data_IF_084709545330
#
_entry.id   IF_084709545330
#
_cell.length_a   1.000
_cell.length_b   1.000
_cell.length_c   1.000
_cell.angle_alpha   90.00
_cell.angle_beta   90.00
_cell.angle_gamma   90.00
#
_symmetry.space_group_name_H-M   'P 1'
#
loop_
_entity.id
_entity.type
_entity.pdbx_description
1 polymer ?
#
# COMPACT_ATOMS: atom_id res chain seq x y z
N UNK A 1 -8.84 -20.99 35.61
CA UNK A 1 -8.91 -21.57 34.18
C UNK A 1 -8.92 -20.39 33.43
N UNK A 2 -7.45 -20.26 32.98
CA UNK A 2 -7.14 -18.86 32.36
C UNK A 2 -7.00 -19.69 31.13
N UNK A 3 -7.80 -18.42 30.06
CA UNK A 3 -7.88 -18.80 28.82
C UNK A 3 -6.92 -17.94 28.32
N UNK A 4 -5.47 -18.74 28.00
CA UNK A 4 -4.45 -18.01 27.02
C UNK A 4 -5.16 -17.93 25.32
N UNK A 5 -5.35 -16.92 25.43
CA UNK A 5 -5.94 -16.48 23.35
C UNK A 5 -4.26 -16.38 23.39
N UNK A 6 -3.88 -17.04 22.49
CA UNK A 6 -2.62 -17.10 21.85
C UNK A 6 -2.71 -15.97 20.77
N UNK A 7 -1.44 -14.97 21.18
CA UNK A 7 -1.39 -14.09 19.85
C UNK A 7 -1.38 -13.50 18.59
N UNK A 8 -0.57 -15.26 18.32
CA UNK A 8 -0.89 -15.16 16.65
C UNK A 8 -1.77 -15.34 15.85
N UNK A 9 -3.04 -16.04 16.28
CA UNK A 9 -4.47 -16.41 15.54
C UNK A 9 -4.88 -14.99 15.20
N UNK A 10 -4.41 -13.70 16.23
CA UNK A 10 -5.76 -12.97 15.94
C UNK A 10 -4.47 -11.77 14.53
N UNK A 11 -3.25 -11.93 15.12
CA UNK A 11 -2.53 -11.10 13.62
C UNK A 11 -2.23 -11.53 12.13
N UNK A 12 -3.26 -12.96 12.26
CA UNK A 12 -3.11 -13.36 10.72
C UNK A 12 -4.65 -13.05 10.31
N UNK A 13 -5.72 -12.75 10.71
CA UNK A 13 -7.02 -12.51 10.65
C UNK A 13 -6.65 -11.27 10.06
N UNK A 14 -6.07 -10.24 11.12
CA UNK A 14 -6.05 -8.77 10.80
C UNK A 14 -5.21 -8.89 9.40
N UNK A 15 -3.84 -9.56 9.18
CA UNK A 15 -3.07 -8.87 7.86
C UNK A 15 -3.65 -9.58 6.66
N UNK A 16 -5.26 -11.08 6.78
CA UNK A 16 -5.90 -11.24 5.43
C UNK A 16 -7.13 -10.10 5.64
N UNK A 17 -7.44 -9.73 6.77
CA UNK A 17 -8.50 -8.58 6.81
C UNK A 17 -8.07 -7.55 6.00
N UNK A 18 -7.13 -7.10 6.15
CA UNK A 18 -6.49 -5.55 5.75
C UNK A 18 -6.14 -5.96 4.16
N UNK A 19 -5.17 -7.27 3.71
CA UNK A 19 -4.66 -7.26 2.31
C UNK A 19 -6.42 -7.61 1.73
N UNK A 20 -7.44 -8.06 2.28
CA UNK A 20 -9.10 -8.55 1.20
C UNK A 20 -9.67 -6.57 1.04
N UNK A 21 -9.15 -6.17 2.32
CA UNK A 21 -9.48 -4.28 1.98
C UNK A 21 -8.97 -3.56 1.02
N UNK A 22 -7.72 -3.65 0.67
CA UNK A 22 -6.36 -2.98 -0.22
C UNK A 22 -6.66 -3.56 -1.63
N UNK A 23 -7.11 -4.54 -1.76
CA UNK A 23 -7.28 -5.37 -2.67
C UNK A 23 -9.12 -4.78 -3.15
N UNK A 24 -9.66 -4.73 -2.49
CA UNK A 24 -11.38 -4.49 -2.83
C UNK A 24 -11.02 -3.01 -3.34
N UNK A 25 -10.31 -1.67 -2.90
CA UNK A 25 -10.01 -0.52 -3.28
C UNK A 25 -9.72 -0.81 -4.50
N UNK A 26 -8.20 -1.30 -4.95
CA UNK A 26 -7.47 -1.61 -5.74
C UNK A 26 -8.22 -2.00 -6.93
N UNK A 27 -9.57 -3.19 -6.96
CA UNK A 27 -10.44 -3.74 -7.69
C UNK A 27 -11.54 -2.54 -8.19
N UNK A 28 -11.84 -1.46 -7.52
CA UNK A 28 -13.15 -0.94 -7.60
C UNK A 28 -12.59 0.56 -8.79
N UNK A 29 -11.22 0.73 -7.96
CA UNK A 29 -10.12 1.73 -8.91
C UNK A 29 -9.97 1.43 -10.43
N UNK A 30 -10.37 -0.16 -10.83
CA UNK A 30 -10.05 -0.45 -12.29
C UNK A 30 -11.27 -0.36 -12.57
N UNK A 31 -12.68 0.00 -12.17
CA UNK A 31 -14.20 0.23 -12.74
C UNK A 31 -13.96 1.90 -12.99
N UNK A 32 -14.32 2.51 -14.80
CA UNK A 32 -14.39 3.55 -14.82
C UNK A 32 -15.45 4.26 -14.27
N UNK A 33 -16.51 4.11 -13.52
CA UNK A 33 -17.24 4.71 -13.04
C UNK A 33 -16.71 5.10 -11.29
N UNK A 34 -15.59 4.47 -10.96
CA UNK A 34 -15.37 5.26 -9.62
C UNK A 34 -14.11 6.57 -9.98
N UNK A 35 -14.09 6.87 -8.85
CA UNK A 35 -12.98 8.11 -8.55
C UNK A 35 -11.11 7.30 -8.40
N UNK A 36 -10.12 7.27 -8.62
CA UNK A 36 -9.33 6.75 -8.51
C UNK A 36 -8.84 7.37 -7.13
N UNK A 37 -8.91 8.69 -7.20
CA UNK A 37 -8.53 9.34 -6.19
C UNK A 37 -9.38 9.12 -4.49
N UNK A 38 -10.50 8.88 -4.14
CA UNK A 38 -11.11 8.28 -3.48
C UNK A 38 -10.89 6.95 -3.23
N UNK A 39 -10.76 6.15 -3.92
CA UNK A 39 -10.05 4.87 -3.60
C UNK A 39 -8.48 4.66 -3.02
N UNK A 40 -7.76 5.51 -3.59
CA UNK A 40 -6.31 5.54 -3.36
C UNK A 40 -6.22 6.76 -1.47
N UNK A 41 -7.55 7.61 -1.09
CA UNK A 41 -7.53 8.04 0.15
C UNK A 41 -8.02 6.71 1.01
N UNK A 42 -8.76 5.99 0.56
CA UNK A 42 -8.74 4.48 1.34
C UNK A 42 -8.19 3.64 1.83
N UNK A 43 -7.43 3.52 0.51
CA UNK A 43 -6.02 2.77 0.79
C UNK A 43 -4.93 3.27 1.41
N UNK A 44 -5.01 4.64 1.63
CA UNK A 44 -4.32 5.22 2.76
C UNK A 44 -4.56 5.04 3.71
N UNK A 45 -6.21 5.34 4.38
CA UNK A 45 -6.35 5.24 5.46
C UNK A 45 -6.42 3.52 6.13
N UNK A 46 -6.40 2.72 5.50
CA UNK A 46 -5.95 1.17 6.05
C UNK A 46 -4.59 1.29 6.24
N UNK A 47 -3.66 1.26 5.22
CA UNK A 47 -2.20 1.40 5.58
C UNK A 47 -1.54 2.51 6.69
N UNK A 48 -2.39 3.47 6.54
CA UNK A 48 -1.84 4.37 7.91
C UNK A 48 -2.87 4.04 8.98
N UNK A 49 -3.90 3.18 9.22
CA UNK A 49 -4.19 3.33 10.39
C UNK A 49 -3.98 1.76 11.47
N UNK A 50 -2.63 1.13 10.87
CA UNK A 50 -2.16 0.57 12.24
C UNK A 50 -2.67 -1.58 11.86
N UNK A 51 -2.82 -1.72 10.93
CA UNK A 51 -2.61 -3.34 11.72
C UNK A 51 -1.36 -3.32 13.12
N UNK A 52 -1.55 -4.61 14.24
CA UNK A 52 -0.56 -4.30 15.09
C UNK A 52 0.60 -4.37 14.32
N UNK A 53 1.81 -3.19 14.71
CA UNK A 53 3.05 -3.59 14.00
C UNK A 53 4.11 -4.53 15.19
N UNK A 54 3.90 -6.01 14.77
CA UNK A 54 4.93 -7.42 14.52
C UNK A 54 5.93 -7.05 13.51
N UNK A 55 6.90 -5.85 14.41
CA UNK A 55 8.13 -5.72 13.80
C UNK A 55 9.02 -5.91 12.44
N UNK A 56 7.96 -5.91 11.04
CA UNK A 56 8.12 -6.10 10.05
C UNK A 56 6.75 -5.68 8.96
N UNK A 57 6.25 -4.98 9.06
CA UNK A 57 5.10 -4.39 7.91
C UNK A 57 6.07 -3.12 7.51
N UNK A 58 7.52 -3.24 6.77
CA UNK A 58 7.70 -2.32 5.83
C UNK A 58 6.73 -2.40 4.81
N UNK A 59 6.18 -2.91 4.28
CA UNK A 59 4.99 -3.27 3.29
C UNK A 59 4.08 -1.99 3.38
N UNK A 60 3.63 -2.14 4.61
CA UNK A 60 2.22 -1.19 5.06
C UNK A 60 2.74 0.07 5.08
N UNK A 61 3.78 0.31 5.42
CA UNK A 61 4.79 1.91 5.51
C UNK A 61 5.10 2.06 4.04
N UNK A 62 5.44 1.18 2.93
CA UNK A 62 5.65 1.79 1.89
C UNK A 62 4.30 1.66 1.08
N UNK A 63 3.39 1.15 1.24
CA UNK A 63 1.95 1.63 0.04
C UNK A 63 1.35 2.47 1.13
N UNK A 64 1.39 2.65 2.47
CA UNK A 64 1.16 4.12 2.95
C UNK A 64 2.02 5.36 2.20
N UNK A 65 3.31 5.48 2.06
CA UNK A 65 4.16 6.21 1.51
C UNK A 65 3.91 6.33 -0.21
N UNK A 66 3.18 5.62 -1.19
CA UNK A 66 3.31 4.99 -2.43
C UNK A 66 1.71 6.37 -2.49
N UNK A 67 0.68 5.09 -1.95
CA UNK A 67 -0.74 6.34 -2.14
C UNK A 67 -0.77 7.53 -1.57
N UNK A 68 0.08 8.24 -0.55
CA UNK A 68 0.51 9.49 0.13
C UNK A 68 0.81 10.44 -0.78
N UNK A 69 1.79 9.99 -1.64
CA UNK A 69 2.58 10.98 -2.21
C UNK A 69 1.35 10.99 -3.54
N UNK A 70 0.86 9.90 -4.28
CA UNK A 70 -0.07 10.07 -5.10
C UNK A 70 -1.41 10.78 -4.35
N UNK A 71 -1.63 11.10 -3.79
CA UNK A 71 -2.91 11.95 -3.22
C UNK A 71 -2.44 12.96 -2.98
N UNK A 72 -1.41 13.51 -2.52
CA UNK A 72 -0.76 14.56 -2.21
C UNK A 72 -0.69 14.88 -3.34
N UNK A 73 -0.29 14.72 -4.69
CA UNK A 73 -0.07 14.97 -6.11
C UNK A 73 -1.31 15.61 -6.82
N UNK A 74 -2.84 15.20 -6.59
CA UNK A 74 -3.79 15.53 -6.69
C UNK A 74 -4.27 17.01 -5.81
N UNK A 75 -4.33 16.83 -4.58
CA UNK A 75 -4.71 17.73 -3.98
C UNK A 75 -3.40 18.95 -3.68
N UNK A 76 -2.17 18.90 -3.75
CA UNK A 76 -1.45 19.86 -4.15
C UNK A 76 -0.51 20.21 -5.40
N UNK A 77 -0.65 19.54 -6.18
CA UNK A 77 -0.31 19.95 -7.49
C UNK A 77 -1.17 19.80 -8.75
N UNK A 78 -2.59 20.14 -8.92
CA UNK A 78 -3.85 20.00 -9.54
C UNK A 78 -3.65 19.95 -11.08
N UNK A 79 -2.56 20.51 -11.57
CA UNK A 79 -1.95 20.35 -13.11
C UNK A 79 -1.29 18.79 -13.46
N UNK A 80 -1.35 18.02 -12.28
CA UNK A 80 -0.84 16.82 -12.33
C UNK A 80 -1.72 15.63 -11.97
N UNK A 81 -2.84 16.31 -11.93
CA UNK A 81 -3.91 15.42 -11.70
C UNK A 81 -4.30 13.78 -12.04
N UNK A 82 -4.85 14.45 -13.47
CA UNK A 82 -4.31 13.41 -14.83
C UNK A 82 -3.68 12.34 -14.62
N UNK A 83 -2.04 12.60 -14.64
CA UNK A 83 -1.49 12.17 -14.32
C UNK A 83 -1.02 11.00 -12.92
N UNK A 84 -1.50 12.00 -12.17
CA UNK A 84 -1.44 11.26 -10.53
C UNK A 84 -2.73 10.25 -10.98
N UNK A 85 -3.88 10.16 -11.13
CA UNK A 85 -4.69 9.47 -11.20
C UNK A 85 -4.48 8.20 -12.02
N UNK A 86 -3.80 8.35 -13.32
CA UNK A 86 -3.25 7.33 -14.03
C UNK A 86 -2.29 6.42 -13.06
N UNK A 87 -1.70 7.05 -12.57
CA UNK A 87 -0.61 6.43 -11.64
C UNK A 87 -1.01 5.40 -10.42
N UNK A 88 -2.29 6.48 -10.03
CA UNK A 88 -2.80 4.96 -9.15
C UNK A 88 -3.88 4.09 -10.11
N UNK A 89 -4.17 4.08 -11.11
CA UNK A 89 -4.68 3.26 -11.67
C UNK A 89 -3.82 1.89 -11.89
N UNK A 90 -2.63 2.35 -12.68
CA UNK A 90 -1.25 1.61 -12.82
C UNK A 90 -1.04 0.83 -11.55
N UNK A 91 -0.83 1.70 -10.46
CA UNK A 91 -0.14 0.55 -9.13
C UNK A 91 -1.41 0.03 -8.28
N UNK A 92 -2.76 0.69 -8.89
CA UNK A 92 -3.55 -0.41 -8.31
C UNK A 92 -3.83 -1.78 -8.79
N UNK A 93 -3.62 -1.76 -10.56
CA UNK A 93 -3.77 -2.76 -11.24
C UNK A 93 -2.60 -4.00 -11.32
N UNK A 94 -0.84 -3.14 -10.96
CA UNK A 94 0.07 -3.92 -10.64
C UNK A 94 0.23 -5.11 -9.47
N UNK A 95 -0.62 -4.03 -8.26
CA UNK A 95 -0.85 -4.47 -7.12
C UNK A 95 -1.75 -5.96 -6.78
N UNK A 96 -2.52 -6.40 -7.85
CA UNK A 96 -3.54 -7.00 -7.93
C UNK A 96 -2.86 -8.32 -8.62
N UNK A 97 -1.64 -8.10 -8.75
CA UNK A 97 -1.01 -9.02 -10.02
C UNK A 97 -0.03 -9.89 -8.88
N UNK A 98 0.50 -9.07 -8.24
CA UNK A 98 1.75 -9.19 -7.06
C UNK A 98 1.26 -9.73 -5.58
N UNK A 99 -0.10 -8.89 -5.29
CA UNK A 99 -0.65 -9.31 -4.08
C UNK A 99 -0.78 -10.79 -3.86
N UNK A 100 -0.05 -11.17 -2.53
CA UNK A 100 0.31 -12.51 -2.06
C UNK A 100 1.31 -13.26 -2.14
N UNK A 101 1.95 -12.93 -3.05
CA UNK A 101 3.57 -13.40 -3.21
C UNK A 101 4.44 -11.85 -2.75
N UNK A 102 5.34 -12.46 -1.16
CA UNK A 102 6.21 -11.70 -0.88
C UNK A 102 7.32 -11.25 -1.58
N UNK A 103 7.92 -11.90 -2.60
CA UNK A 103 9.41 -11.32 -3.57
C UNK A 103 8.28 -10.44 -4.34
N UNK A 104 7.81 -10.76 -5.11
CA UNK A 104 6.68 -9.59 -6.31
C UNK A 104 6.42 -8.40 -5.46
N UNK A 105 5.66 -8.70 -4.19
CA UNK A 105 5.61 -7.35 -3.80
C UNK A 105 6.62 -6.38 -3.11
N UNK A 106 7.99 -7.01 -2.51
CA UNK A 106 8.92 -6.11 -2.58
C UNK A 106 9.40 -5.54 -3.31
N UNK A 107 9.47 -6.39 -4.62
CA UNK A 107 10.16 -5.68 -6.17
C UNK A 107 9.29 -4.66 -6.82
N UNK A 108 8.02 -4.71 -6.26
CA UNK A 108 6.56 -3.76 -6.63
C UNK A 108 6.93 -3.08 -5.95
N UNK A 109 7.08 -2.79 -4.38
CA UNK A 109 6.84 -1.78 -3.86
C UNK A 109 8.31 -0.58 -4.01
N UNK A 110 9.45 -1.55 -3.74
CA UNK A 110 11.10 -0.72 -4.41
C UNK A 110 10.80 -0.27 -5.61
N UNK A 111 10.27 -0.49 -6.75
CA UNK A 111 10.12 0.59 -7.58
C UNK A 111 9.26 1.34 -7.89
N UNK A 112 7.88 1.62 -7.25
CA UNK A 112 7.19 2.73 -7.35
C UNK A 112 7.52 3.52 -6.41
N UNK A 113 8.65 2.96 -4.86
CA UNK A 113 9.29 4.20 -4.16
C UNK A 113 10.01 4.77 -4.91
N UNK A 114 10.81 3.96 -5.40
CA UNK A 114 12.55 4.39 -5.48
C UNK A 114 12.50 5.02 -7.42
N UNK A 115 12.04 3.95 -8.01
CA UNK A 115 12.28 4.27 -9.67
C UNK A 115 11.19 5.75 -10.23
N UNK A 116 9.54 4.97 -9.42
CA UNK A 116 8.51 5.89 -10.33
C UNK A 116 8.55 7.16 -9.23
N UNK A 117 8.30 7.51 -7.60
CA UNK A 117 7.76 8.30 -6.89
C UNK A 117 9.18 9.02 -6.87
N UNK A 118 10.68 8.77 -6.66
CA UNK A 118 11.83 9.13 -6.67
C UNK A 118 12.27 9.20 -4.98
N UNK A 119 11.32 8.30 -4.33
CA UNK A 119 12.42 8.39 -2.65
C UNK A 119 13.61 7.81 -2.96
N UNK A 120 14.29 8.31 -2.20
CA UNK A 120 15.84 7.81 -1.94
C UNK A 120 15.81 6.55 -1.31
N UNK A 121 16.82 5.21 -2.10
CA UNK A 121 16.80 3.93 -1.40
C UNK A 121 17.75 4.13 -0.01
N UNK A 122 17.06 3.40 0.79
CA UNK A 122 17.95 3.35 2.20
C UNK A 122 19.29 3.06 1.95
N UNK A 123 20.36 3.68 2.21
CA UNK A 123 21.65 3.29 2.04
C UNK A 123 22.30 1.89 3.06
N UNK A 124 22.86 0.69 1.89
CA UNK A 124 22.96 0.09 1.99
C UNK A 124 23.51 -0.27 3.58
N UNK A 125 22.96 -0.92 4.54
CA UNK A 125 23.28 -1.39 6.17
C UNK A 125 24.64 -1.57 6.12
N UNK A 126 25.74 -1.16 6.26
CA UNK A 126 27.10 -1.79 6.51
C UNK A 126 26.55 -2.48 8.02
N UNK A 127 26.59 -3.54 7.85
CA UNK A 127 26.38 -4.67 9.08
C UNK A 127 27.96 -4.45 9.39
N UNK A 128 28.71 -4.40 10.23
CA UNK A 128 29.79 -4.35 11.02
C UNK A 128 29.87 -5.50 12.00
#
# INVERSE_FOLDING_TARGET
MLHITSPTLWTMDASESFRAAVRARATAMLDSDTSPYEQALEILGLASGGAPVGNGDEALCSLALIWGELTDRVELRPEETDQAETYMVTAAREWLIVEGDRVAEAEYLDRWLHDILGYERPAPSTRS
#
